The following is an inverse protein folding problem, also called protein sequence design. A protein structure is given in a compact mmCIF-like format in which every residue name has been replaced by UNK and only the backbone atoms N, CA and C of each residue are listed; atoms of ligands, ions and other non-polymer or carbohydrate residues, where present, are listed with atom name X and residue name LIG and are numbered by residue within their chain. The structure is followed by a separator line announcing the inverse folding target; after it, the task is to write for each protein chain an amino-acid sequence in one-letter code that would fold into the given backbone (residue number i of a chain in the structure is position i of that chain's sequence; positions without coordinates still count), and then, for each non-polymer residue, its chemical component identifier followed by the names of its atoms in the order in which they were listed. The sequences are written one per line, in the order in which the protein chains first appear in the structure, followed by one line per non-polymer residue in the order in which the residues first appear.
data_IF_048335676723
#
_entry.id   IF_048335676723
#
_cell.length_a   1.000
_cell.length_b   1.000
_cell.length_c   1.000
_cell.angle_alpha   90.00
_cell.angle_beta   90.00
_cell.angle_gamma   90.00
#
_symmetry.space_group_name_H-M   'P 1'
#
loop_
_entity.id
_entity.type
_entity.pdbx_description
1 polymer ?
#
# COMPACT_ATOMS: atom_id res chain seq x y z
N UNK A 1 -16.53 3.52 9.00
CA UNK A 1 -16.92 5.01 9.61
C UNK A 1 -15.60 5.64 8.56
N UNK A 2 -15.56 7.08 8.24
CA UNK A 2 -14.92 7.98 7.40
C UNK A 2 -14.31 9.17 8.57
N UNK A 3 -12.83 9.31 8.43
CA UNK A 3 -12.51 9.99 9.50
C UNK A 3 -12.90 11.25 9.91
N UNK A 4 -13.85 11.92 9.05
CA UNK A 4 -14.80 12.72 9.25
C UNK A 4 -15.93 12.66 9.65
N UNK A 5 -16.71 11.51 9.89
CA UNK A 5 -17.81 11.33 11.03
C UNK A 5 -17.81 11.17 12.87
N UNK A 6 -18.66 11.80 12.90
CA UNK A 6 -18.70 11.88 14.74
C UNK A 6 -18.79 10.67 15.56
N UNK A 7 -19.31 9.57 14.37
CA UNK A 7 -18.63 8.26 15.08
C UNK A 7 -16.89 7.92 15.17
N UNK A 8 -16.55 8.41 13.64
CA UNK A 8 -14.94 8.22 14.08
C UNK A 8 -14.24 9.45 15.37
N UNK A 9 -14.64 10.12 15.50
CA UNK A 9 -14.38 11.33 16.71
C UNK A 9 -14.37 10.59 17.66
N UNK A 10 -15.97 10.27 17.83
CA UNK A 10 -16.24 9.42 19.54
C UNK A 10 -15.79 7.63 20.09
N UNK A 11 -15.27 7.28 18.47
CA UNK A 11 -14.44 6.10 18.59
C UNK A 11 -13.03 6.51 18.68
N UNK A 12 -12.58 7.39 18.45
CA UNK A 12 -11.50 7.78 18.81
C UNK A 12 -10.69 8.39 20.25
N UNK A 13 -11.58 9.04 20.70
CA UNK A 13 -12.06 9.12 21.98
C UNK A 13 -11.80 8.05 22.93
N UNK A 14 -12.50 7.20 23.04
CA UNK A 14 -13.00 6.13 23.51
C UNK A 14 -11.50 4.73 23.08
N UNK A 15 -11.16 5.05 22.24
CA UNK A 15 -10.13 4.05 21.82
C UNK A 15 -8.32 4.84 22.64
N UNK A 16 -8.71 6.09 22.25
CA UNK A 16 -7.37 6.89 23.22
C UNK A 16 -7.41 6.75 24.67
N UNK A 17 -8.18 7.03 24.99
CA UNK A 17 -8.43 6.93 26.83
C UNK A 17 -8.57 5.33 27.02
N UNK A 18 -9.14 4.71 26.92
CA UNK A 18 -8.63 3.02 27.02
C UNK A 18 -7.45 2.79 26.78
N UNK A 19 -6.65 3.10 26.16
CA UNK A 19 -5.24 3.04 25.69
C UNK A 19 -4.13 3.34 26.47
N UNK A 20 -4.50 4.37 27.23
CA UNK A 20 -3.36 4.98 28.18
C UNK A 20 -4.27 4.60 29.77
N UNK A 21 -5.34 3.69 29.85
CA UNK A 21 -6.06 3.53 31.19
C UNK A 21 -5.63 2.14 31.15
N UNK A 22 -5.06 1.27 30.18
CA UNK A 22 -4.83 -0.32 30.50
C UNK A 22 -3.73 -0.59 30.68
N UNK A 23 -2.95 -1.87 31.21
CA UNK A 23 -1.95 -2.43 31.26
C UNK A 23 -1.40 -2.40 30.17
N UNK A 24 -0.04 -1.08 30.03
CA UNK A 24 0.80 -1.16 28.59
C UNK A 24 0.88 -2.73 28.31
N UNK A 25 0.81 -3.74 28.76
CA UNK A 25 1.42 -4.62 27.73
C UNK A 25 0.18 -5.60 26.93
N UNK A 26 -1.21 -5.07 27.23
CA UNK A 26 -2.26 -5.10 25.94
C UNK A 26 -2.55 -3.98 25.40
N UNK A 27 -1.84 -3.21 25.13
CA UNK A 27 -1.89 -1.91 24.24
C UNK A 27 -2.37 -2.05 22.48
N UNK A 28 -1.20 -3.35 22.39
CA UNK A 28 -1.29 -3.60 20.87
C UNK A 28 -2.56 -4.68 20.49
N UNK A 29 -3.33 -5.30 21.60
CA UNK A 29 -3.97 -5.81 21.52
C UNK A 29 -5.75 -5.09 21.35
N UNK A 30 -5.78 -3.87 22.07
CA UNK A 30 -6.23 -3.03 22.25
C UNK A 30 -6.29 -2.67 20.73
N UNK A 31 -5.62 -2.45 20.36
CA UNK A 31 -5.28 -1.20 18.73
C UNK A 31 -5.81 -2.45 17.90
N UNK A 32 -5.30 -4.27 18.28
CA UNK A 32 -5.72 -5.04 17.06
C UNK A 32 -7.43 -4.84 17.24
N UNK A 33 -7.82 -5.00 18.45
CA UNK A 33 -9.58 -5.16 18.65
C UNK A 33 -10.08 -3.91 17.98
N UNK A 34 -9.68 -2.91 18.21
CA UNK A 34 -10.55 -1.35 17.98
C UNK A 34 -10.04 -1.07 16.30
N UNK A 35 -9.27 -1.94 15.70
CA UNK A 35 -8.71 -1.94 14.29
C UNK A 35 -10.09 -3.03 13.70
N UNK A 36 -10.07 -4.36 13.99
CA UNK A 36 -11.14 -4.74 13.93
C UNK A 36 -12.63 -4.33 14.25
N UNK A 37 -12.81 -3.70 15.19
CA UNK A 37 -13.92 -2.94 15.52
C UNK A 37 -14.56 -1.97 14.58
N UNK A 38 -13.64 -0.68 14.16
CA UNK A 38 -13.13 0.16 13.00
C UNK A 38 -13.52 -0.85 11.49
N UNK A 39 -12.89 -1.37 11.25
CA UNK A 39 -13.49 -2.13 9.90
C UNK A 39 -14.56 -2.90 10.04
N UNK A 40 -15.51 -3.73 10.92
CA UNK A 40 -16.55 -4.24 11.10
C UNK A 40 -17.70 -2.72 10.63
N UNK A 41 -17.12 -1.67 11.32
CA UNK A 41 -18.47 -0.77 10.67
C UNK A 41 -18.05 -0.08 9.38
N UNK A 42 -17.39 -0.79 8.07
CA UNK A 42 -16.89 -0.24 7.02
C UNK A 42 -17.99 -1.66 6.10
N UNK A 43 -18.47 -2.60 7.20
CA UNK A 43 -19.42 -3.76 6.46
C UNK A 43 -19.07 -5.12 7.08
N UNK A 44 -19.45 -5.82 7.93
CA UNK A 44 -18.98 -7.83 8.30
C UNK A 44 -18.68 -8.19 6.93
N UNK A 45 -19.12 -8.25 6.04
CA UNK A 45 -18.44 -9.26 4.74
C UNK A 45 -17.06 -9.12 4.30
N UNK A 46 -16.56 -7.46 5.06
CA UNK A 46 -15.32 -7.15 4.18
C UNK A 46 -14.10 -8.00 5.20
N UNK A 47 -14.39 -8.25 6.34
CA UNK A 47 -13.80 -8.79 7.72
C UNK A 47 -12.87 -10.10 6.81
N UNK A 48 -13.91 -10.83 5.91
CA UNK A 48 -13.51 -12.20 5.13
C UNK A 48 -12.37 -11.94 4.51
N UNK A 49 -11.98 -10.80 3.51
CA UNK A 49 -10.88 -10.57 3.06
C UNK A 49 -9.84 -10.29 3.68
N UNK A 50 -10.05 -9.41 4.36
CA UNK A 50 -8.96 -8.92 5.17
C UNK A 50 -8.12 -10.11 6.22
N UNK A 51 -9.28 -10.81 6.75
CA UNK A 51 -8.44 -12.69 7.67
C UNK A 51 -8.67 -13.15 6.27
N UNK A 52 -8.62 -13.54 5.04
CA UNK A 52 -8.15 -14.65 4.49
C UNK A 52 -6.92 -13.95 3.92
N UNK A 53 -6.27 -12.88 3.98
CA UNK A 53 -5.02 -12.06 3.27
C UNK A 53 -4.57 -12.38 4.90
N UNK A 54 -4.35 -11.73 5.59
CA UNK A 54 -3.76 -11.88 7.15
C UNK A 54 -3.36 -13.70 7.39
N UNK A 55 -4.24 -14.16 7.17
CA UNK A 55 -3.97 -16.30 7.25
C UNK A 55 -3.27 -16.22 6.43
N UNK A 56 -3.64 -16.21 5.22
CA UNK A 56 -2.55 -16.54 3.51
C UNK A 56 -0.95 -15.84 3.88
N UNK A 57 -1.58 -14.94 4.54
CA UNK A 57 0.04 -14.41 5.05
C UNK A 57 0.89 -14.70 5.73
N UNK A 58 0.31 -15.01 7.06
CA UNK A 58 0.93 -15.65 8.00
C UNK A 58 1.78 -16.81 7.92
N UNK A 59 0.81 -17.93 7.29
CA UNK A 59 0.62 -19.44 6.91
C UNK A 59 2.04 -19.33 5.81
N UNK A 60 1.79 -18.27 5.06
CA UNK A 60 3.36 -18.81 3.82
C UNK A 60 4.27 -17.83 4.14
N UNK A 61 4.45 -16.86 5.17
CA UNK A 61 5.53 -16.52 5.75
C UNK A 61 6.02 -17.64 6.23
N UNK A 62 5.38 -18.33 7.68
CA UNK A 62 6.21 -19.23 7.78
C UNK A 62 6.45 -20.59 7.43
N UNK A 63 5.86 -21.05 5.94
CA UNK A 63 6.67 -22.07 5.27
C UNK A 63 7.75 -21.40 4.71
N UNK A 64 7.83 -20.40 4.42
CA UNK A 64 9.21 -20.07 3.54
C UNK A 64 10.17 -19.84 4.68
N UNK A 65 9.94 -19.70 5.86
CA UNK A 65 11.17 -19.71 7.19
C UNK A 65 11.35 -21.05 7.34
N UNK A 66 10.38 -21.76 7.60
CA UNK A 66 10.74 -23.44 7.79
C UNK A 66 11.60 -23.75 6.64
N UNK A 67 11.61 -23.66 5.68
CA UNK A 67 12.60 -23.63 4.11
C UNK A 67 13.95 -23.36 4.73
N UNK A 68 13.82 -21.94 4.83
CA UNK A 68 15.12 -21.69 5.50
C UNK A 68 15.52 -22.25 6.22
N UNK A 69 15.17 -22.42 7.09
CA UNK A 69 15.89 -23.58 8.33
C UNK A 69 16.35 -24.51 8.02
N UNK A 70 15.24 -25.66 7.19
CA UNK A 70 15.55 -27.12 6.63
C UNK A 70 16.54 -26.63 5.70
N UNK A 71 16.77 -25.62 5.09
CA UNK A 71 18.03 -25.08 3.74
C UNK A 71 19.58 -25.22 4.92
N UNK A 72 18.87 -24.61 5.93
CA UNK A 72 20.72 -24.10 7.06
C UNK A 72 20.66 -25.33 7.83
N UNK A 73 19.87 -26.20 8.68
CA UNK A 73 20.39 -27.25 9.08
C UNK A 73 20.76 -28.42 8.50
N UNK A 74 20.40 -28.61 7.01
CA UNK A 74 20.87 -29.44 6.43
C UNK A 74 22.05 -29.26 5.28
N UNK A 75 22.76 -27.80 5.45
CA UNK A 75 24.14 -27.62 4.89
C UNK A 75 25.00 -27.58 5.83
N UNK A 76 24.31 -27.30 7.68
CA UNK A 76 25.16 -27.33 8.60
C UNK A 76 25.60 -29.06 8.73
N UNK A 77 24.89 -29.80 8.67
CA UNK A 77 25.40 -31.02 9.18
C UNK A 77 25.82 -32.23 7.98
N UNK A 78 25.65 -31.73 6.83
CA UNK A 78 26.69 -32.08 5.53
C UNK A 78 27.89 -30.98 4.92
N UNK A 79 27.88 -30.28 5.59
CA UNK A 79 29.20 -29.36 5.70
C UNK A 79 30.41 -29.85 4.99
N UNK A 80 30.79 -31.04 5.65
CA UNK A 80 32.17 -31.80 5.19
C UNK A 80 31.73 -32.51 4.06
N UNK A 81 30.61 -33.35 3.82
CA UNK A 81 30.25 -34.33 2.77
C UNK A 81 29.62 -33.71 1.67
N UNK A 82 29.40 -32.39 1.36
CA UNK A 82 28.83 -31.87 0.18
C UNK A 82 29.80 -31.20 -0.46
N UNK A 83 29.88 -31.54 -1.51
CA UNK A 83 30.85 -30.51 -2.91
C UNK A 83 30.16 -28.93 -2.89
N UNK A 84 30.60 -28.04 -3.43
CA UNK A 84 30.21 -26.72 -3.67
C UNK A 84 28.93 -26.75 -4.41
N UNK A 85 29.44 -27.15 -5.61
CA UNK A 85 28.02 -27.89 -6.35
C UNK A 85 26.71 -28.43 -6.17
N UNK A 86 26.76 -29.39 -5.11
CA UNK A 86 25.89 -29.93 -3.98
C UNK A 86 25.11 -28.78 -3.27
N UNK A 87 26.09 -27.86 -2.75
CA UNK A 87 25.66 -27.39 -2.17
C UNK A 87 24.79 -26.28 -2.54
N UNK A 88 25.32 -25.69 -4.12
CA UNK A 88 24.53 -24.43 -4.90
C UNK A 88 23.23 -25.31 -5.12
N UNK A 89 23.04 -26.26 -5.64
CA UNK A 89 22.27 -26.68 -6.12
C UNK A 89 21.03 -26.75 -5.10
N UNK A 90 21.26 -27.45 -4.11
CA UNK A 90 20.61 -27.82 -2.92
C UNK A 90 19.71 -26.36 -2.59
N UNK A 91 20.40 -24.99 -2.42
CA UNK A 91 20.05 -23.64 -2.07
C UNK A 91 18.99 -23.42 -3.28
N UNK A 92 19.40 -23.89 -5.05
CA UNK A 92 18.57 -23.28 -5.71
C UNK A 92 17.47 -24.06 -5.72
N UNK A 93 16.95 -25.29 -5.37
CA UNK A 93 16.19 -26.20 -5.36
C UNK A 93 14.76 -25.90 -3.67
N UNK A 94 15.62 -25.36 -2.54
CA UNK A 94 14.98 -24.32 -1.78
C UNK A 94 14.85 -23.37 -2.28
N UNK A 95 15.48 -22.32 -2.88
CA UNK A 95 14.74 -21.12 -3.13
C UNK A 95 13.57 -21.24 -4.47
N UNK A 96 13.73 -22.37 -4.90
CA UNK A 96 12.53 -22.53 -6.09
C UNK A 96 11.26 -23.05 -5.62
N UNK A 97 11.21 -23.36 -4.30
CA UNK A 97 10.13 -23.86 -3.67
C UNK A 97 9.78 -22.71 -2.52
N UNK A 98 10.42 -21.94 -1.94
CA UNK A 98 9.96 -20.92 -1.54
C UNK A 98 9.34 -19.88 -2.78
N UNK A 99 9.98 -19.83 -3.97
CA UNK A 99 9.57 -18.57 -5.02
C UNK A 99 7.94 -19.58 -5.22
N UNK A 100 8.20 -20.87 -5.33
CA UNK A 100 6.12 -21.07 -5.58
C UNK A 100 5.38 -21.02 -4.84
N UNK A 101 5.65 -20.73 -3.66
CA UNK A 101 4.97 -20.02 -1.90
C UNK A 101 4.92 -18.80 -2.52
N UNK A 102 5.65 -18.31 -2.38
CA UNK A 102 5.45 -16.22 -2.85
C UNK A 102 4.84 -16.24 -3.53
N UNK A 103 4.68 -16.75 -4.98
CA UNK A 103 3.92 -16.65 -6.02
C UNK A 103 2.52 -17.29 -5.84
N UNK A 104 2.05 -17.93 -5.17
CA UNK A 104 0.65 -18.41 -4.73
C UNK A 104 0.45 -17.78 -3.86
N UNK A 105 0.92 -17.00 -2.70
CA UNK A 105 0.36 -15.42 -1.68
C UNK A 105 0.17 -14.31 -2.59
N UNK A 106 0.87 -13.94 -3.48
CA UNK A 106 0.89 -13.13 -4.17
C UNK A 106 -0.47 -13.19 -5.23
N UNK A 107 -0.16 -14.19 -5.96
CA UNK A 107 -1.71 -14.65 -7.00
C UNK A 107 -2.79 -14.56 -6.10
N UNK A 108 -2.83 -15.36 -5.03
CA UNK A 108 -4.28 -15.48 -4.20
C UNK A 108 -4.95 -13.83 -3.55
N UNK A 109 -3.47 -13.24 -3.08
CA UNK A 109 -4.04 -11.74 -2.11
C UNK A 109 -4.16 -10.84 -3.82
N UNK A 110 -3.34 -10.64 -4.05
CA UNK A 110 -3.62 -10.16 -5.83
C UNK A 110 -5.17 -10.45 -6.86
N UNK A 111 -5.22 -11.83 -6.67
CA UNK A 111 -6.80 -12.19 -7.14
C UNK A 111 -7.97 -12.14 -6.41
N UNK A 112 -7.70 -11.96 -5.05
CA UNK A 112 -8.71 -10.98 -4.28
C UNK A 112 -9.30 -9.63 -4.87
N UNK A 113 -7.74 -8.54 -4.55
CA UNK A 113 -7.63 -7.19 -5.00
C UNK A 113 -8.98 -7.60 -6.75
N UNK A 114 -8.08 -8.09 -7.45
CA UNK A 114 -8.62 -8.37 -8.95
C UNK A 114 -10.09 -8.05 -9.14
N UNK A 115 -10.49 -9.83 -8.66
CA UNK A 115 -11.88 -10.07 -8.53
C UNK A 115 -12.63 -9.13 -7.97
N UNK A 116 -12.57 -8.15 -7.02
CA UNK A 116 -13.14 -7.06 -5.57
C UNK A 116 -13.43 -6.37 -6.74
N UNK A 117 -12.45 -5.33 -6.94
CA UNK A 117 -12.00 -4.08 -8.06
C UNK A 117 -12.12 -4.28 -9.26
N UNK A 118 -11.84 -5.38 -10.35
CA UNK A 118 -11.75 -5.08 -11.32
C UNK A 118 -13.07 -5.90 -12.15
N UNK A 119 -13.45 -6.55 -11.50
CA UNK A 119 -14.48 -7.59 -12.16
C UNK A 119 -15.48 -7.00 -13.63
N UNK A 120 -16.23 -5.73 -12.62
CA UNK A 120 -17.56 -4.66 -13.12
C UNK A 120 -16.43 -4.01 -14.56
N UNK A 121 -15.35 -3.22 -14.28
CA UNK A 121 -14.40 -2.86 -15.47
C UNK A 121 -14.15 -4.01 -16.32
N UNK A 122 -13.74 -5.03 -16.24
CA UNK A 122 -13.70 -6.31 -17.31
C UNK A 122 -15.08 -6.40 -17.92
N UNK A 123 -16.08 -6.80 -17.07
CA UNK A 123 -17.67 -6.77 -17.63
C UNK A 123 -17.87 -5.55 -18.78
N UNK A 124 -17.78 -4.51 -18.04
CA UNK A 124 -17.63 -3.06 -19.44
C UNK A 124 -17.32 -3.26 -20.64
N UNK A 125 -15.77 -3.26 -20.37
CA UNK A 125 -15.02 -4.11 -21.48
C UNK A 125 -15.47 -5.16 -22.23
N UNK A 126 -15.97 -6.24 -21.73
CA UNK A 126 -16.46 -7.33 -22.90
C UNK A 126 -17.32 -6.63 -23.21
N UNK A 127 -18.66 -5.82 -23.17
CA UNK A 127 -19.96 -5.38 -23.48
C UNK A 127 -20.06 -4.59 -24.02
N UNK A 128 -18.07 -3.63 -24.60
CA UNK A 128 -18.06 -3.20 -25.29
C UNK A 128 -17.84 -3.77 -26.53
N UNK A 129 -17.44 -4.78 -26.06
CA UNK A 129 -17.15 -5.87 -27.78
C UNK A 129 -17.81 -6.23 -28.30
N UNK A 130 -18.68 -7.14 -27.10
CA UNK A 130 -19.68 -7.78 -27.22
C UNK A 130 -21.31 -6.75 -28.32
N UNK A 131 -21.13 -5.78 -27.93
CA UNK A 131 -21.84 -5.02 -28.57
C UNK A 131 -21.39 -4.50 -29.90
N UNK A 132 -20.39 -4.48 -30.22
CA UNK A 132 -19.91 -4.24 -31.92
C UNK A 132 -20.60 -5.68 -32.53
N UNK A 133 -20.57 -6.75 -31.73
CA UNK A 133 -21.07 -8.02 -32.51
C UNK A 133 -22.87 -8.05 -31.89
N UNK A 134 -23.47 -7.37 -32.23
CA UNK A 134 -24.67 -7.30 -31.29
C UNK A 134 -24.52 -8.88 -30.92
N UNK A 135 -24.43 -8.60 -29.35
CA UNK A 135 -24.19 -10.01 -28.55
C UNK A 135 -25.04 -9.59 -27.53
N UNK A 136 -25.73 -10.40 -26.56
CA UNK A 136 -25.98 -9.89 -25.31
C UNK A 136 -25.29 -9.86 -24.48
N UNK A 137 -25.40 -8.14 -23.95
CA UNK A 137 -24.89 -8.18 -22.74
C UNK A 137 -24.45 -8.98 -21.20
N UNK A 138 -23.27 -8.67 -21.07
CA UNK A 138 -23.07 -9.43 -19.49
C UNK A 138 -23.64 -8.73 -18.19
N UNK A 139 -24.39 -9.11 -17.49
CA UNK A 139 -24.89 -8.28 -15.84
C UNK A 139 -23.89 -8.08 -15.29
N UNK A 140 -24.16 -6.72 -14.91
CA UNK A 140 -22.67 -6.26 -13.99
C UNK A 140 -22.90 -7.11 -12.73
N UNK A 141 -21.88 -7.16 -11.67
CA UNK A 141 -22.21 -7.95 -10.39
C UNK A 141 -22.04 -6.98 -9.33
N UNK A 142 -22.74 -6.94 -8.45
CA UNK A 142 -22.60 -5.79 -7.19
C UNK A 142 -21.52 -6.46 -5.98
N UNK A 143 -20.83 -5.78 -6.60
CA UNK A 143 -19.48 -6.14 -5.44
C UNK A 143 -19.34 -4.87 -4.73
N UNK A 144 -19.52 -5.04 -3.65
CA UNK A 144 -18.81 -3.59 -2.64
C UNK A 144 -17.30 -4.09 -2.43
N UNK A 145 -16.91 -3.06 -2.69
CA UNK A 145 -15.38 -2.68 -2.47
C UNK A 145 -15.12 -2.52 -1.32
N UNK A 146 -14.04 -3.47 -0.78
CA UNK A 146 -13.53 -3.54 0.65
C UNK A 146 -12.66 -2.22 1.45
N UNK A 147 -13.31 -1.86 2.04
CA UNK A 147 -12.47 -0.30 2.59
C UNK A 147 -10.79 -0.62 2.65
N UNK A 148 -10.03 -0.18 1.96
CA UNK A 148 -8.37 -0.21 2.22
C UNK A 148 -8.07 -1.50 1.56
N UNK A 149 -8.78 -2.50 1.10
CA UNK A 149 -7.92 -3.38 0.16
C UNK A 149 -6.76 -3.16 -0.78
N UNK A 150 -6.64 -2.09 -1.18
CA UNK A 150 -6.15 -2.35 -1.82
C UNK A 150 -4.07 -1.53 -1.07
N UNK A 151 -4.25 -1.04 0.50
CA UNK A 151 -3.69 -0.23 0.86
C UNK A 151 -3.11 -1.69 1.79
N UNK A 152 -4.11 -2.62 2.58
CA UNK A 152 -3.59 -3.89 2.92
C UNK A 152 -2.82 -5.02 2.38
N UNK A 153 -3.28 -4.80 1.26
CA UNK A 153 -2.84 -5.74 0.25
C UNK A 153 -1.43 -5.20 0.00
N UNK A 154 -1.12 -4.33 -0.58
CA UNK A 154 0.67 -3.64 -0.85
C UNK A 154 1.76 -3.76 0.52
N UNK A 155 0.78 -3.95 1.62
CA UNK A 155 1.12 -3.96 3.13
C UNK A 155 1.76 -5.21 3.25
N UNK A 156 0.80 -6.52 2.74
CA UNK A 156 1.08 -7.73 2.95
C UNK A 156 2.27 -8.20 1.86
N UNK A 157 2.04 -7.61 0.51
CA UNK A 157 3.05 -7.97 -0.33
C UNK A 157 4.54 -7.54 -0.26
N UNK A 158 4.38 -6.45 -0.03
CA UNK A 158 6.04 -6.07 0.91
C UNK A 158 6.33 -6.58 2.01
N UNK A 159 5.57 -7.01 2.86
CA UNK A 159 5.83 -7.89 3.89
C UNK A 159 6.25 -9.17 3.67
N UNK A 160 5.73 -10.02 2.76
CA UNK A 160 5.86 -11.07 2.27
C UNK A 160 7.46 -11.38 1.45
N UNK A 161 7.64 -10.13 0.59
CA UNK A 161 8.47 -10.34 -0.44
C UNK A 161 9.88 -10.40 0.51
N UNK A 162 9.84 -9.23 1.02
CA UNK A 162 10.90 -8.87 2.39
C UNK A 162 11.42 -9.89 2.85
N UNK A 163 10.04 -11.14 3.96
CA UNK A 163 10.67 -12.00 4.36
C UNK A 163 10.78 -13.16 3.63
N UNK A 164 10.69 -13.70 2.34
CA UNK A 164 11.46 -14.62 0.86
C UNK A 164 12.68 -13.70 0.83
N UNK A 165 13.10 -12.41 0.63
CA UNK A 165 14.45 -11.89 0.41
C UNK A 165 15.68 -12.07 1.63
N UNK A 166 14.36 -12.60 2.79
CA UNK A 166 14.98 -12.62 4.59
C UNK A 166 15.73 -11.45 4.95
N UNK A 167 15.18 -9.99 4.64
CA UNK A 167 15.22 -8.92 5.15
C UNK A 167 14.73 -8.84 6.81
N UNK A 168 14.26 -10.07 7.07
CA UNK A 168 13.46 -9.94 8.41
C UNK A 168 12.70 -11.16 8.87
N UNK A 169 12.85 -12.10 9.82
CA UNK A 169 11.90 -13.33 9.72
C UNK A 169 10.69 -12.85 10.05
N UNK A 170 10.02 -14.06 9.81
CA UNK A 170 7.91 -13.87 9.84
C UNK A 170 7.48 -13.36 11.04
N UNK A 171 6.80 -12.98 11.16
CA UNK A 171 6.01 -12.53 12.76
C UNK A 171 5.37 -13.91 13.15
N UNK A 172 5.56 -14.56 14.35
CA UNK A 172 5.01 -15.83 14.66
C UNK A 172 3.78 -15.54 15.39
N UNK A 173 3.53 -14.35 15.73
CA UNK A 173 2.09 -13.93 16.41
C UNK A 173 1.16 -13.80 15.49
N UNK A 174 0.37 -14.27 14.69
CA UNK A 174 -0.69 -13.94 13.87
C UNK A 174 -1.43 -12.83 14.52
N UNK A 175 -1.71 -12.38 15.87
CA UNK A 175 -2.16 -11.00 16.26
C UNK A 175 -1.57 -10.13 15.69
N UNK A 176 0.09 -10.24 16.10
CA UNK A 176 0.64 -8.91 15.55
C UNK A 176 0.83 -8.61 14.02
N UNK A 177 0.93 -9.61 13.28
CA UNK A 177 0.85 -9.66 11.92
C UNK A 177 -1.07 -9.33 11.55
N UNK A 178 -1.61 -9.26 12.01
CA UNK A 178 -2.92 -8.99 11.93
C UNK A 178 -3.24 -7.40 11.93
N UNK A 179 -2.60 -6.95 13.32
CA UNK A 179 -2.64 -5.60 14.08
C UNK A 179 -1.78 -4.89 12.57
N UNK A 180 -0.29 -5.36 12.50
CA UNK A 180 0.01 -4.53 11.25
C UNK A 180 -0.95 -4.11 10.15
N UNK A 181 -1.77 -5.56 9.41
CA UNK A 181 -2.21 -5.24 8.74
C UNK A 181 -3.49 -4.47 8.24
N UNK A 182 -4.23 -4.54 9.45
CA UNK A 182 -5.76 -3.86 9.86
C UNK A 182 -5.51 -2.87 10.49
N UNK A 183 -4.02 -2.64 10.79
CA UNK A 183 -3.73 -1.04 11.66
C UNK A 183 -4.87 0.26 11.25
N UNK A 184 -6.09 0.29 11.94
CA UNK A 184 -7.14 1.40 11.63
C UNK A 184 -6.56 2.69 10.85
N UNK A 185 -5.62 3.92 11.86
CA UNK A 185 -5.28 4.55 10.88
C UNK A 185 -5.11 4.69 9.53
N UNK A 186 -4.24 3.56 8.50
CA UNK A 186 -3.86 3.27 7.60
C UNK A 186 -4.69 2.81 6.85
N UNK A 187 -5.69 2.05 6.91
CA UNK A 187 -6.96 1.41 6.32
C UNK A 187 -7.86 2.00 5.33
N UNK A 188 -7.96 4.04 5.86
CA UNK A 188 -9.01 4.49 5.00
C UNK A 188 -7.78 5.27 4.03
N UNK A 189 -7.16 5.96 4.62
CA UNK A 189 -5.76 6.69 3.92
C UNK A 189 -5.12 6.89 4.82
N UNK A 190 -3.40 6.60 4.48
CA UNK A 190 -2.50 5.94 4.87
C UNK A 190 -1.13 5.73 4.26
N UNK A 191 -0.10 6.07 4.73
CA UNK A 191 1.16 5.68 4.06
C UNK A 191 1.11 4.15 4.06
N UNK A 192 1.87 3.60 3.21
CA UNK A 192 2.49 2.22 3.40
C UNK A 192 3.20 2.23 3.89
N UNK A 193 2.86 1.63 5.08
CA UNK A 193 4.21 0.85 5.97
C UNK A 193 4.47 -0.45 5.67
N UNK A 194 6.06 -0.06 5.64
CA UNK A 194 6.61 -1.59 6.04
C UNK A 194 6.26 -2.17 7.07
N UNK A 195 7.26 -3.35 7.02
CA UNK A 195 6.56 -3.84 8.49
C UNK A 195 8.13 -3.54 9.70
N UNK A 196 8.92 -3.90 8.98
CA UNK A 196 10.21 -3.13 9.71
C UNK A 196 10.75 -1.97 10.30
N UNK A 197 9.89 -1.22 9.43
CA UNK A 197 9.41 0.41 9.91
C UNK A 197 8.28 0.49 11.08
N UNK A 198 7.12 0.17 10.64
CA UNK A 198 5.88 0.37 11.34
C UNK A 198 5.81 -0.67 12.70
N UNK A 199 6.75 -1.74 12.73
CA UNK A 199 6.32 -2.91 13.97
C UNK A 199 7.52 -2.27 14.92
N UNK A 200 8.54 -1.48 14.84
CA UNK A 200 8.98 -1.21 16.05
C UNK A 200 8.63 -0.11 16.96
N UNK A 201 7.66 0.47 16.23
CA UNK A 201 6.67 1.35 17.96
C UNK A 201 5.66 0.60 17.77
N UNK A 202 5.10 0.13 16.93
CA UNK A 202 3.35 -0.03 16.99
C UNK A 202 3.26 -1.31 18.25
N UNK A 203 4.03 -2.50 18.83
CA UNK A 203 3.98 -3.27 19.41
C UNK A 203 5.23 -3.18 20.45
N UNK A 204 5.24 -2.03 20.96
CA UNK A 204 6.20 -1.42 22.09
C UNK A 204 4.98 -0.97 23.10
N UNK A 205 5.65 -0.96 24.24
CA UNK A 205 4.49 -0.45 25.38
C UNK A 205 4.69 1.20 25.75
N UNK A 206 3.76 1.82 25.53
CA UNK A 206 3.56 3.38 25.43
C UNK A 206 2.98 4.42 26.67
N UNK A 207 4.14 5.13 27.33
CA UNK A 207 3.52 6.13 28.19
C UNK A 207 2.83 6.96 27.78
N UNK A 208 1.89 7.67 27.98
CA UNK A 208 1.06 9.18 28.11
C UNK A 208 2.41 10.10 28.23
N UNK A 209 2.64 10.92 27.49
CA UNK A 209 3.91 12.15 27.04
C UNK A 209 2.77 13.21 26.12
N UNK A 210 2.69 13.84 27.05
CA UNK A 210 1.67 15.65 26.70
C UNK A 210 2.07 15.91 25.78
N UNK A 211 3.37 15.94 25.33
CA UNK A 211 4.39 16.76 24.58
C UNK A 211 3.78 16.05 22.71
N UNK A 212 3.90 14.70 22.88
CA UNK A 212 4.07 13.83 21.74
C UNK A 212 2.39 13.88 21.69
N UNK A 213 1.64 13.92 22.64
CA UNK A 213 0.03 13.82 22.01
C UNK A 213 -0.43 14.94 21.60
N UNK A 214 0.25 16.30 22.14
CA UNK A 214 -0.39 17.60 21.63
C UNK A 214 -0.05 18.40 20.20
N UNK A 215 1.64 17.67 19.95
CA UNK A 215 1.39 17.58 18.50
C UNK A 215 0.55 16.59 17.51
N UNK A 216 0.59 15.45 17.85
CA UNK A 216 -0.18 14.37 17.39
C UNK A 216 -1.80 15.53 17.23
N UNK A 217 -2.27 15.59 18.15
CA UNK A 217 -3.65 16.63 17.97
C UNK A 217 -3.48 17.46 17.07
N UNK A 218 -2.91 17.89 17.47
CA UNK A 218 -2.51 19.63 16.58
C UNK A 218 -2.24 19.13 14.86
N UNK A 219 -2.19 18.26 14.66
CA UNK A 219 -1.19 17.38 13.44
C UNK A 219 -2.90 16.88 12.52
N UNK A 220 -3.78 16.13 13.82
CA UNK A 220 -5.03 15.86 13.67
C UNK A 220 -5.82 16.96 13.04
N UNK A 221 -5.95 18.28 13.95
CA UNK A 221 -6.55 19.42 13.93
C UNK A 221 -6.26 20.05 11.74
N UNK A 222 -5.03 19.60 11.85
CA UNK A 222 -4.78 20.65 10.38
C UNK A 222 -5.01 19.86 9.55
N UNK A 223 -4.85 18.20 9.49
CA UNK A 223 -5.43 17.03 8.21
C UNK A 223 -7.43 17.56 8.46
N UNK A 224 -7.93 18.20 9.50
CA UNK A 224 -9.14 18.67 9.19
C UNK A 224 -9.33 19.79 8.87
N UNK A 225 -8.42 20.58 9.27
CA UNK A 225 -8.50 21.70 8.46
C UNK A 225 -8.41 22.31 7.02
N UNK A 226 -7.16 20.97 6.45
CA UNK A 226 -7.31 20.87 5.02
C UNK A 226 -8.44 20.32 4.41
N UNK A 227 -8.87 19.16 4.61
CA UNK A 227 -10.15 17.69 4.04
C UNK A 227 -11.18 19.76 4.19
N UNK A 228 -12.03 19.56 5.49
CA UNK A 228 -13.09 20.43 5.46
C UNK A 228 -13.09 21.62 5.12
N UNK A 229 -12.26 22.88 5.42
CA UNK A 229 -12.09 23.94 5.21
C UNK A 229 -11.55 24.27 3.57
N UNK A 230 -10.56 23.60 3.52
CA UNK A 230 -10.01 23.53 1.90
C UNK A 230 -10.75 22.65 0.89
N UNK A 231 -10.11 21.73 1.51
CA UNK A 231 -10.90 20.91 0.04
C UNK A 231 -12.19 20.13 -0.25
N UNK A 232 -13.02 20.42 0.93
CA UNK A 232 -14.52 20.12 0.31
C UNK A 232 -14.89 21.48 0.05
N UNK A 233 -14.50 22.58 0.08
CA UNK A 233 -14.97 23.93 0.18
C UNK A 233 -14.60 24.56 -1.63
N UNK A 234 -13.48 23.67 -2.24
CA UNK A 234 -12.95 24.19 -3.40
C UNK A 234 -13.46 23.49 -4.53
N UNK A 235 -14.03 22.13 -3.99
CA UNK A 235 -14.75 20.97 -4.80
C UNK A 235 -15.88 21.36 -5.63
N UNK A 236 -16.54 22.39 -4.80
CA UNK A 236 -17.79 22.55 -5.19
C UNK A 236 -17.42 23.62 -6.25
N UNK A 237 -16.59 24.69 -6.44
CA UNK A 237 -16.28 25.51 -7.33
C UNK A 237 -15.62 24.46 -8.65
N UNK A 238 -14.58 23.48 -7.97
CA UNK A 238 -13.88 22.89 -9.53
C UNK A 238 -14.82 22.19 -10.40
N UNK A 239 -16.04 21.50 -9.81
CA UNK A 239 -17.17 20.74 -9.79
C UNK A 239 -18.31 21.22 -10.99
N UNK A 240 -18.41 23.08 -10.64
CA UNK A 240 -19.70 24.49 -11.31
C UNK A 240 -18.59 23.98 -12.34
N UNK A 241 -17.04 24.65 -12.44
CA UNK A 241 -16.50 24.55 -13.95
C UNK A 241 -16.54 23.63 -14.91
N UNK A 242 -15.94 22.70 -13.99
CA UNK A 242 -15.56 21.12 -14.98
C UNK A 242 -16.95 20.46 -15.42
N UNK A 243 -18.52 20.71 -14.99
CA UNK A 243 -19.75 20.59 -15.46
C UNK A 243 -19.81 21.41 -16.68
N UNK A 244 -19.58 22.92 -16.61
CA UNK A 244 -20.13 23.55 -17.21
C UNK A 244 -19.23 24.42 -18.38
N UNK A 245 -18.49 23.45 -18.92
CA UNK A 245 -17.75 24.07 -19.98
C UNK A 245 -17.61 25.40 -21.07
N UNK A 246 -18.79 25.26 -21.32
CA UNK A 246 -19.50 26.21 -22.45
C UNK A 246 -20.01 27.47 -21.46
N UNK A 247 -19.90 27.46 -20.21
CA UNK A 247 -19.82 28.51 -19.20
C UNK A 247 -18.74 29.29 -18.82
N UNK A 248 -18.24 28.42 -18.74
CA UNK A 248 -16.33 28.60 -17.72
C UNK A 248 -15.69 28.47 -18.89
N UNK A 249 -15.15 29.35 -19.94
CA UNK A 249 -14.23 29.06 -20.59
C UNK A 249 -12.98 29.99 -20.35
N UNK A 250 -11.91 30.16 -20.75
CA UNK A 250 -10.31 31.01 -21.06
C UNK A 250 -10.21 30.94 -19.77
N UNK A 251 -10.33 32.17 -19.02
CA UNK A 251 -9.38 32.55 -18.06
C UNK A 251 -9.79 31.18 -16.78
N UNK A 252 -11.53 31.07 -16.62
CA UNK A 252 -11.74 29.84 -15.62
C UNK A 252 -11.28 28.81 -15.53
N UNK A 253 -10.66 28.27 -16.72
CA UNK A 253 -10.19 27.34 -16.61
C UNK A 253 -9.10 26.52 -16.37
N UNK A 254 -8.15 27.99 -16.38
CA UNK A 254 -7.23 28.15 -15.82
C UNK A 254 -7.15 28.15 -13.84
N UNK A 255 -8.54 28.93 -13.60
CA UNK A 255 -8.87 28.90 -12.14
C UNK A 255 -9.05 27.45 -12.04
N UNK A 256 -10.20 26.62 -12.39
CA UNK A 256 -10.16 25.38 -12.28
C UNK A 256 -9.25 24.72 -11.95
N UNK A 257 -7.99 24.54 -13.14
CA UNK A 257 -7.04 23.79 -13.16
C UNK A 257 -6.29 24.04 -12.07
N UNK A 258 -5.82 25.27 -10.83
CA UNK A 258 -5.49 25.57 -9.85
C UNK A 258 -6.22 25.25 -8.74
N UNK A 259 -7.38 25.76 -8.32
CA UNK A 259 -8.29 25.27 -7.65
C UNK A 259 -7.88 23.85 -7.62
N UNK A 260 -8.64 22.56 -8.81
CA UNK A 260 -8.30 21.27 -9.03
C UNK A 260 -6.84 20.70 -8.27
N UNK A 261 -5.62 21.45 -8.72
CA UNK A 261 -4.30 20.76 -7.61
C UNK A 261 -4.45 21.39 -6.96
N UNK A 262 -4.77 21.96 -5.69
CA UNK A 262 -5.31 22.65 -4.62
C UNK A 262 -5.88 21.90 -3.86
N UNK A 263 -7.09 21.84 -4.23
CA UNK A 263 -8.22 20.66 -3.53
C UNK A 263 -7.43 19.14 -3.66
N UNK A 264 -7.02 18.62 -4.21
CA UNK A 264 -6.48 17.34 -4.41
C UNK A 264 -5.31 17.22 -3.46
N UNK A 265 -4.38 17.94 -3.41
CA UNK A 265 -3.20 17.98 -2.05
C UNK A 265 -4.12 17.92 -0.96
N UNK A 266 -4.73 19.56 -0.77
CA UNK A 266 -5.59 19.40 0.08
C UNK A 266 -6.47 18.14 1.27
N UNK A 267 -6.95 17.68 0.38
CA UNK A 267 -7.89 16.65 -0.12
C UNK A 267 -6.81 15.11 0.68
N UNK A 268 -6.20 14.73 -0.35
CA UNK A 268 -5.17 13.89 -0.20
C UNK A 268 -4.18 13.94 1.31
N UNK A 269 -3.31 14.95 1.35
CA UNK A 269 -2.59 15.22 3.07
C UNK A 269 -3.50 15.47 3.96
N UNK A 270 -4.67 15.98 4.03
CA UNK A 270 -5.74 16.19 5.04
C UNK A 270 -5.83 14.60 5.83
N UNK A 271 -5.95 13.64 5.15
CA UNK A 271 -6.53 12.33 5.73
C UNK A 271 -5.04 11.71 6.10
N UNK A 272 -3.92 11.78 5.31
CA UNK A 272 -2.54 11.46 5.88
C UNK A 272 -2.13 12.27 6.85
N UNK A 273 -2.21 13.64 6.94
CA UNK A 273 -2.23 14.46 8.57
C UNK A 273 -3.37 13.84 9.61
N UNK A 274 -4.53 13.64 9.60
CA UNK A 274 -4.77 12.74 10.20
C UNK A 274 -4.57 11.40 10.73
N UNK A 275 -4.76 10.74 9.51
CA UNK A 275 -3.33 9.28 10.18
C UNK A 275 -2.38 9.64 10.72
N UNK A 276 -1.19 10.16 10.29
CA UNK A 276 -0.04 10.36 10.99
C UNK A 276 -0.47 10.40 12.48
N UNK A 277 -0.80 12.04 12.79
CA UNK A 277 -1.40 12.59 13.97
C UNK A 277 -2.11 11.73 15.03
N UNK A 278 -2.93 10.50 14.26
CA UNK A 278 -3.64 9.56 15.95
C UNK A 278 -2.57 8.58 15.94
N UNK A 279 -1.93 8.32 14.71
CA UNK A 279 -0.49 7.34 15.24
C UNK A 279 0.53 7.92 16.69
N UNK A 280 0.88 9.20 16.37
CA UNK A 280 1.20 9.84 16.90
C UNK A 280 0.89 10.10 18.02
N UNK A 281 -0.18 10.44 18.36
CA UNK A 281 -0.86 10.41 19.56
C UNK A 281 -1.05 9.03 20.40
N UNK A 282 -0.92 8.07 19.61
CA UNK A 282 -0.78 6.75 20.35
C UNK A 282 0.80 6.51 20.50
N UNK A 283 1.89 7.20 20.44
CA UNK A 283 3.30 7.04 20.36
C UNK A 283 3.67 6.22 19.48
N UNK A 284 2.61 5.88 17.85
CA UNK A 284 3.31 5.06 17.11
C UNK A 284 3.80 6.15 16.02
N UNK A 285 4.78 5.70 15.35
CA UNK A 285 5.37 6.88 14.20
C UNK A 285 5.16 6.01 13.08
N UNK A 286 4.63 6.93 12.02
CA UNK A 286 4.14 6.44 10.66
C UNK A 286 5.23 7.81 9.76
N UNK A 287 5.53 6.91 8.84
CA UNK A 287 6.49 7.84 7.64
C UNK A 287 5.64 8.75 6.89
N UNK A 288 6.20 10.43 6.73
CA UNK A 288 5.70 11.10 6.08
C UNK A 288 5.41 10.88 4.66
N UNK A 289 4.25 10.98 3.96
CA UNK A 289 3.84 10.75 2.52
C UNK A 289 3.81 11.44 1.72
N UNK A 290 4.44 12.98 2.32
CA UNK A 290 4.26 14.07 1.20
C UNK A 290 5.65 15.42 1.85
N UNK A 291 6.07 15.80 1.35
CA UNK A 291 7.07 16.83 1.59
C UNK A 291 7.05 18.20 0.67
N UNK A 292 6.21 19.13 0.73
CA UNK A 292 6.29 20.09 0.10
C UNK A 292 5.95 19.78 -1.63
N UNK A 293 5.45 19.01 -2.57
CA UNK A 293 5.66 18.83 -3.38
C UNK A 293 5.59 19.60 -4.83
N UNK A 294 4.60 20.84 -4.24
CA UNK A 294 4.56 22.12 -5.11
C UNK A 294 5.85 22.76 -5.09
N UNK A 295 6.43 22.87 -4.53
CA UNK A 295 7.54 23.55 -4.27
C UNK A 295 9.40 22.68 -5.08
N UNK A 296 9.06 21.64 -5.57
CA UNK A 296 9.91 20.97 -6.50
C UNK A 296 10.17 21.66 -7.80
N UNK A 297 11.44 21.73 -7.73
CA UNK A 297 12.20 22.36 -9.08
C UNK A 297 12.27 21.85 -9.89
N UNK A 298 12.16 20.30 -9.81
CA UNK A 298 11.87 19.27 -11.37
C UNK A 298 10.61 18.03 -10.99
N UNK A 299 9.90 17.44 -12.14
CA UNK A 299 9.25 16.69 -12.43
C UNK A 299 10.11 15.26 -11.34
N UNK A 300 11.43 14.91 -11.82
CA UNK A 300 11.39 13.80 -10.84
C UNK A 300 11.82 14.47 -9.30
N UNK A 301 11.93 15.19 -8.85
CA UNK A 301 11.86 16.27 -7.25
C UNK A 301 10.52 15.96 -6.93
N UNK A 302 9.79 16.19 -7.16
CA UNK A 302 8.32 16.00 -7.37
C UNK A 302 7.57 14.95 -6.98
N UNK A 303 7.96 13.81 -7.90
CA UNK A 303 7.56 12.48 -7.21
C UNK A 303 8.38 11.71 -6.45
N UNK A 304 9.24 12.59 -5.62
CA UNK A 304 10.55 11.90 -4.22
C UNK A 304 9.86 12.90 -3.98
N UNK A 305 8.58 14.06 -3.06
CA UNK A 305 8.19 14.43 -2.90
C UNK A 305 6.47 14.10 -2.38
N UNK A 306 5.87 13.67 -3.56
CA UNK A 306 4.42 13.46 -3.90
C UNK A 306 4.54 12.06 -3.20
N UNK A 307 3.13 11.28 -2.32
CA UNK A 307 2.93 9.97 -2.37
C UNK A 307 4.43 9.01 -1.99
N UNK A 308 5.17 9.84 -1.18
CA UNK A 308 6.72 8.76 -1.31
C UNK A 308 6.68 7.34 -0.76
N UNK A 309 5.80 7.07 -0.17
CA UNK A 309 5.83 5.48 0.51
C UNK A 309 4.92 4.82 -0.95
N UNK A 310 4.29 5.27 -1.77
CA UNK A 310 3.62 4.40 -2.54
C UNK A 310 5.08 4.33 -3.61
N UNK A 311 5.78 5.58 -3.67
CA UNK A 311 7.14 5.65 -4.99
C UNK A 311 8.22 4.92 -4.50
N UNK A 312 8.22 4.76 -3.12
CA UNK A 312 8.98 3.91 -2.82
C UNK A 312 8.68 2.38 -2.85
N UNK A 313 7.40 1.86 -2.59
CA UNK A 313 7.11 0.62 -2.72
C UNK A 313 7.62 -0.16 -4.20
N UNK A 314 6.62 0.87 -5.20
CA UNK A 314 6.76 0.20 -6.53
C UNK A 314 8.35 0.17 -7.15
N UNK A 315 9.05 1.58 -6.42
CA UNK A 315 10.76 1.45 -6.45
C UNK A 315 11.47 0.24 -6.40
N UNK A 316 11.14 -0.62 -4.94
CA UNK A 316 11.53 -1.38 -4.07
C UNK A 316 10.71 -2.96 -5.26
N UNK A 317 9.81 -3.07 -4.99
CA UNK A 317 9.03 -4.26 -5.39
C UNK A 317 8.85 -4.43 -6.67
N UNK A 318 8.75 -3.43 -7.73
CA UNK A 318 8.48 -3.51 -9.04
C UNK A 318 9.62 -3.20 -9.88
N UNK A 319 10.06 -1.61 -10.14
CA UNK A 319 11.39 -1.28 -11.11
C UNK A 319 12.45 -2.40 -10.62
N UNK A 320 13.11 -2.14 -9.22
CA UNK A 320 14.31 -2.74 -9.36
C UNK A 320 14.20 -4.19 -9.49
N UNK A 321 13.61 -5.17 -8.51
CA UNK A 321 13.21 -6.85 -9.43
C UNK A 321 13.52 -6.26 -10.87
N UNK A 322 12.77 -5.54 -11.87
CA UNK A 322 12.15 -5.69 -13.10
C UNK A 322 13.67 -5.34 -13.94
N UNK A 323 14.39 -4.37 -13.45
CA UNK A 323 15.73 -3.90 -13.75
C UNK A 323 17.01 -4.83 -13.74
N UNK A 324 16.53 -5.83 -13.03
CA UNK A 324 17.85 -6.76 -12.95
C UNK A 324 17.63 -8.56 -13.29
N UNK A 325 16.05 -8.14 -13.73
CA UNK A 325 15.78 -9.68 -14.40
C UNK A 325 16.57 -10.08 -15.50
N UNK A 326 16.71 -11.24 -15.92
CA UNK A 326 17.40 -12.04 -17.41
C UNK A 326 16.41 -11.26 -18.30
N UNK A 327 15.21 -10.82 -18.75
CA UNK A 327 15.03 -10.36 -19.94
C UNK A 327 15.52 -8.98 -19.71
N UNK A 328 15.75 -8.15 -19.09
CA UNK A 328 15.79 -7.23 -19.17
C UNK A 328 17.46 -6.57 -19.53
N UNK A 329 18.35 -7.35 -18.49
CA UNK A 329 19.76 -7.44 -19.18
C UNK A 329 19.56 -8.15 -20.47
N UNK A 330 18.60 -8.95 -21.31
CA UNK A 330 19.43 -9.42 -22.71
C UNK A 330 18.81 -7.92 -23.24
N UNK A 331 17.63 -7.55 -22.88
CA UNK A 331 17.36 -5.92 -23.66
C UNK A 331 18.66 -5.37 -23.76
N UNK A 332 19.25 -5.06 -22.54
CA UNK A 332 20.53 -3.86 -22.09
C UNK A 332 21.48 -4.16 -22.80
N UNK A 333 21.85 -5.97 -23.34
CA UNK A 333 23.04 -5.75 -24.17
C UNK A 333 22.34 -5.74 -25.21
N UNK A 334 21.47 -6.38 -25.78
CA UNK A 334 20.40 -5.74 -27.41
C UNK A 334 20.79 -4.27 -28.01
N UNK A 335 19.99 -3.26 -27.08
CA UNK A 335 20.07 -2.38 -26.97
C UNK A 335 21.30 -1.85 -27.00
N UNK A 336 22.18 -1.69 -26.59
CA UNK A 336 23.82 -1.69 -26.46
C UNK A 336 24.38 -1.78 -27.79
N UNK A 337 24.50 -3.05 -28.40
CA UNK A 337 24.64 -3.72 -29.46
C UNK A 337 24.39 -2.22 -30.55
N UNK A 338 22.94 -2.23 -30.33
CA UNK A 338 22.43 -2.02 -32.13
C UNK A 338 22.15 0.22 -32.11
N UNK A 339 22.01 0.65 -30.22
CA UNK A 339 21.95 1.73 -30.81
C UNK A 339 23.39 2.40 -29.61
N UNK A 340 24.10 2.05 -29.37
CA UNK A 340 25.39 2.40 -29.16
C UNK A 340 25.03 2.68 -27.27
N UNK A 341 25.95 2.67 -26.75
CA UNK A 341 26.32 2.63 -25.20
C UNK A 341 25.45 3.80 -24.38
N UNK A 342 25.51 4.89 -24.98
CA UNK A 342 24.65 6.05 -24.23
C UNK A 342 23.12 5.76 -24.20
N UNK A 343 22.61 5.38 -25.53
CA UNK A 343 20.89 5.37 -25.35
C UNK A 343 20.76 3.24 -25.22
N UNK A 344 21.77 2.62 -25.26
CA UNK A 344 21.14 1.58 -24.90
C UNK A 344 21.26 1.63 -23.02
N UNK A 345 21.98 2.32 -22.58
CA UNK A 345 21.85 1.84 -21.32
C UNK A 345 20.33 2.61 -20.82
N UNK A 346 19.87 3.17 -21.40
CA UNK A 346 18.30 4.11 -20.82
C UNK A 346 17.49 3.39 -21.16
N UNK A 347 17.16 2.74 -21.97
CA UNK A 347 16.02 1.92 -22.89
C UNK A 347 15.49 0.94 -21.87
N UNK A 348 16.58 -0.32 -20.74
CA UNK A 348 16.07 -1.02 -20.30
C UNK A 348 15.03 -0.26 -18.77
N UNK A 349 15.63 1.03 -18.22
CA UNK A 349 15.55 1.45 -17.22
C UNK A 349 13.98 2.75 -17.84
N UNK A 350 13.74 3.17 -18.82
CA UNK A 350 12.97 3.34 -19.82
C UNK A 350 11.61 2.24 -19.62
N UNK A 351 11.93 1.29 -20.27
CA UNK A 351 10.71 -0.04 -20.08
C UNK A 351 10.44 -0.47 -18.62
N UNK A 352 11.54 0.10 -18.00
CA UNK A 352 11.29 -0.48 -16.11
C UNK A 352 10.01 0.60 -16.02
N UNK A 353 10.38 2.29 -16.12
CA UNK A 353 9.88 3.29 -15.46
C UNK A 353 8.27 3.15 -16.33
N UNK A 354 8.10 2.43 -17.83
CA UNK A 354 6.91 2.47 -18.41
C UNK A 354 6.20 1.64 -17.53
N UNK A 355 6.95 0.07 -17.28
CA UNK A 355 5.54 -0.49 -16.46
C UNK A 355 5.69 0.06 -15.39
N UNK A 356 6.09 0.66 -14.60
CA UNK A 356 5.66 0.67 -13.04
C UNK A 356 4.47 1.84 -13.36
N UNK A 357 4.69 2.76 -14.27
CA UNK A 357 3.37 3.84 -14.55
C UNK A 357 2.43 3.40 -15.45
N UNK A 358 2.34 2.15 -16.27
CA UNK A 358 1.40 1.17 -16.32
C UNK A 358 0.46 0.80 -14.74
N UNK A 359 1.53 -0.29 -14.12
CA UNK A 359 0.96 -0.22 -12.77
C UNK A 359 0.13 0.38 -12.22
N UNK A 360 0.71 1.52 -11.65
CA UNK A 360 -0.03 2.84 -11.15
C UNK A 360 -1.06 3.29 -11.53
N UNK A 361 -1.27 2.79 -13.22
CA UNK A 361 -2.65 3.65 -13.86
C UNK A 361 -3.50 2.98 -13.42
N UNK A 362 -3.31 1.29 -13.71
CA UNK A 362 -4.18 0.23 -13.73
C UNK A 362 -4.48 0.04 -12.24
N UNK A 363 -3.57 0.62 -11.29
CA UNK A 363 -4.24 0.38 -9.66
C UNK A 363 -4.76 1.84 -9.81
N UNK A 364 -4.95 2.94 -10.01
CA UNK A 364 -6.00 4.42 -9.95
C UNK A 364 -6.94 3.76 -10.51
N UNK A 365 -6.72 3.12 -11.99
CA UNK A 365 -8.17 2.95 -12.73
C UNK A 365 -8.86 1.99 -12.58
N UNK A 366 -10.04 1.95 -12.57
CA UNK A 366 -10.91 0.67 -12.25
C UNK A 366 -12.20 1.35 -12.52
N UNK A 367 -12.77 2.82 -12.68
CA UNK A 367 -14.17 3.38 -13.04
C UNK A 367 -13.92 3.98 -14.02
#
# INVERSE_FOLDING_TARGET
MLFTSYSFILFLCVLISLYYLIPKRLQWKLLLLGSFVFYFFSGWSNLLYILATIVSTYFIGLKIDELNRKQADYLKENKEKLTKEEKKLYKEKIKAKQWSWLLACLFFNLGILAVVKYTNFAIANINSVLSIFRMTELSFVNIILPMGISFYTFKTMGYIIDVYRGKYEPERNIGKLALFVSFFPQLVQGPISRYDDLAQTLYQEHSFEPKTFSFGFQRVLWGYFKKLVIADRIVAAVLTITRNPEKYDGIYVLVGMVFYAIQLYADFTGGIDITIGVSQMLGIEVKENFIRPYFSKSIEEYWRRWHITMGTWFRDYIFYPLSVCKPMLNLSRFSRNHFGDKIGKRIPVYTATLVVWFTTGIWHGSS
#
